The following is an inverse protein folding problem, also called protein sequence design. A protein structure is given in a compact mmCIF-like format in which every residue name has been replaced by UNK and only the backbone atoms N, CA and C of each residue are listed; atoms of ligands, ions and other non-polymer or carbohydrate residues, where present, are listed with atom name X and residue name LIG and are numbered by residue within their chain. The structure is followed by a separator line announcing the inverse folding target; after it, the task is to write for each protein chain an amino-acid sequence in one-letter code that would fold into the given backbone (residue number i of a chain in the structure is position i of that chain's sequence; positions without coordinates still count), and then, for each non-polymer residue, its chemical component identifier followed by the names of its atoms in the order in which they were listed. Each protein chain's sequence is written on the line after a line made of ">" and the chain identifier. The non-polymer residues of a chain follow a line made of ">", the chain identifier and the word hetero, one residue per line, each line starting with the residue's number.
data_IF_885108396030
#
_entry.id   IF_885108396030
#
_cell.length_a   1.000
_cell.length_b   1.000
_cell.length_c   1.000
_cell.angle_alpha   90.00
_cell.angle_beta   90.00
_cell.angle_gamma   90.00
#
_symmetry.space_group_name_H-M   'P 1'
#
loop_
_entity.id
_entity.type
_entity.pdbx_description
1 polymer ?
#
# COMPACT_ATOMS: atom_id res chain seq x y z
N UNK A 1 -15.04 4.88 20.61
CA UNK A 1 -16.13 5.38 19.77
C UNK A 1 -15.63 5.39 17.85
N UNK A 2 -16.24 4.37 17.48
CA UNK A 2 -15.92 4.44 16.37
C UNK A 2 -17.11 5.32 15.27
N UNK A 3 -16.20 6.28 15.17
CA UNK A 3 -17.25 7.52 14.38
C UNK A 3 -17.31 7.37 12.62
N UNK A 4 -18.48 8.46 11.67
CA UNK A 4 -18.74 7.86 10.40
C UNK A 4 -18.13 8.90 10.37
N UNK A 5 -17.62 10.18 11.21
CA UNK A 5 -16.86 11.26 10.95
C UNK A 5 -15.67 10.86 9.58
N UNK A 6 -15.34 11.64 8.52
CA UNK A 6 -14.63 10.92 7.58
C UNK A 6 -14.54 9.84 7.02
N UNK A 7 -15.12 9.00 7.64
CA UNK A 7 -15.55 8.16 6.18
C UNK A 7 -16.05 8.17 5.09
N UNK A 8 -16.10 7.16 4.21
CA UNK A 8 -16.71 6.93 2.79
C UNK A 8 -16.61 5.58 2.23
N UNK A 9 -17.46 5.95 1.19
CA UNK A 9 -17.60 4.16 1.17
C UNK A 9 -17.40 4.79 -0.99
N UNK A 10 -16.85 3.42 -1.57
CA UNK A 10 -16.75 3.93 -3.30
C UNK A 10 -17.12 2.33 -3.29
N UNK A 11 -18.69 3.38 -4.37
CA UNK A 11 -19.22 1.95 -5.22
C UNK A 11 -19.13 2.17 -6.88
N UNK A 12 -19.13 1.18 -7.77
CA UNK A 12 -19.17 1.29 -9.00
C UNK A 12 -20.28 2.31 -9.65
N UNK A 13 -20.42 2.98 -10.27
CA UNK A 13 -20.81 4.09 -11.42
C UNK A 13 -22.05 3.26 -11.58
N UNK A 14 -21.67 1.97 -11.93
CA UNK A 14 -23.18 1.76 -12.07
C UNK A 14 -24.33 1.01 -11.72
N UNK A 15 -23.44 1.30 -10.00
CA UNK A 15 -24.90 1.32 -8.77
C UNK A 15 -25.05 2.08 -8.75
N UNK A 16 -24.96 3.65 -9.32
CA UNK A 16 -25.72 4.61 -8.78
C UNK A 16 -26.94 5.34 -9.04
N UNK A 17 -27.52 4.54 -9.77
CA UNK A 17 -29.21 4.97 -10.12
C UNK A 17 -30.02 3.90 -9.38
N UNK A 18 -29.38 2.87 -8.93
CA UNK A 18 -30.12 1.74 -8.17
C UNK A 18 -29.71 1.84 -6.35
N UNK A 19 -29.03 2.77 -6.36
CA UNK A 19 -28.55 2.81 -4.79
C UNK A 19 -30.06 3.63 -4.16
N UNK A 20 -30.37 2.72 -2.89
CA UNK A 20 -31.57 3.00 -1.89
C UNK A 20 -30.81 3.44 -0.59
N UNK A 21 -30.46 4.59 -0.37
CA UNK A 21 -30.33 4.56 0.77
C UNK A 21 -31.50 4.89 1.98
N UNK A 22 -30.51 4.43 3.23
CA UNK A 22 -31.64 4.82 4.19
C UNK A 22 -31.41 5.73 4.86
N UNK A 23 -32.49 6.78 5.59
CA UNK A 23 -32.64 8.28 5.29
C UNK A 23 -31.49 9.00 6.37
N UNK A 24 -30.48 8.51 7.63
CA UNK A 24 -29.87 8.33 8.47
C UNK A 24 -28.33 8.55 7.80
N UNK A 25 -28.18 7.66 6.59
CA UNK A 25 -27.53 7.66 5.52
C UNK A 25 -27.52 8.89 4.70
N UNK A 26 -28.44 9.29 3.98
CA UNK A 26 -28.73 10.88 3.15
C UNK A 26 -28.70 11.62 4.03
N UNK A 27 -29.25 11.84 5.54
CA UNK A 27 -28.73 13.13 6.48
C UNK A 27 -27.34 13.35 7.04
N UNK A 28 -26.69 11.60 6.90
CA UNK A 28 -25.23 11.92 7.04
C UNK A 28 -24.17 12.77 5.71
N UNK A 29 -24.68 12.11 4.62
CA UNK A 29 -24.36 12.18 3.76
C UNK A 29 -24.49 14.60 3.35
N UNK A 30 -25.62 14.67 3.81
CA UNK A 30 -25.63 16.09 3.04
C UNK A 30 -25.10 17.10 4.20
N UNK A 31 -24.67 16.42 5.55
CA UNK A 31 -24.25 16.96 6.59
C UNK A 31 -22.36 16.89 6.25
N UNK A 32 -22.02 16.25 5.71
CA UNK A 32 -21.33 15.92 5.09
C UNK A 32 -20.23 15.14 6.09
N UNK A 33 -20.55 14.59 6.91
CA UNK A 33 -20.05 13.41 7.99
C UNK A 33 -19.77 12.25 6.96
N UNK A 34 -20.28 11.86 5.77
CA UNK A 34 -20.55 10.67 5.26
C UNK A 34 -20.31 10.42 3.65
N UNK A 35 -19.08 10.24 3.22
CA UNK A 35 -18.72 10.75 1.28
C UNK A 35 -18.57 9.20 0.94
N UNK A 36 -19.71 9.93 -0.23
CA UNK A 36 -20.12 8.55 -1.34
C UNK A 36 -19.48 9.06 -2.56
N UNK A 37 -18.24 8.20 -2.92
CA UNK A 37 -17.55 7.97 -4.17
C UNK A 37 -17.92 6.98 -5.10
N UNK A 38 -18.05 7.48 -6.30
CA UNK A 38 -18.39 6.66 -7.39
C UNK A 38 -17.19 6.15 -8.76
N UNK A 39 -16.72 5.04 -8.80
CA UNK A 39 -15.86 4.87 -9.48
C UNK A 39 -16.47 4.29 -10.46
N UNK A 40 -15.85 4.81 -11.77
CA UNK A 40 -15.89 3.91 -13.43
C UNK A 40 -14.95 2.98 -13.71
N UNK A 41 -13.44 3.41 -13.48
CA UNK A 41 -12.23 2.52 -13.29
C UNK A 41 -11.55 2.27 -12.19
N UNK A 42 -10.36 1.22 -12.33
CA UNK A 42 -9.66 1.20 -11.13
C UNK A 42 -8.57 1.95 -10.60
N UNK A 43 -8.70 2.61 -12.18
CA UNK A 43 -7.68 4.03 -11.80
C UNK A 43 -8.26 5.02 -10.28
N UNK A 44 -9.59 5.30 -10.52
CA UNK A 44 -10.35 6.40 -9.97
C UNK A 44 -10.57 5.61 -8.83
N UNK A 45 -10.94 4.67 -8.32
CA UNK A 45 -10.54 4.42 -7.20
C UNK A 45 -9.41 4.08 -6.35
N UNK A 46 -8.05 4.21 -7.09
CA UNK A 46 -6.87 4.05 -6.21
C UNK A 46 -6.20 5.34 -6.23
N UNK A 47 -6.98 6.49 -7.31
CA UNK A 47 -6.81 8.00 -6.86
C UNK A 47 -7.56 8.41 -6.23
N UNK A 48 -8.61 8.28 -5.22
CA UNK A 48 -10.23 8.34 -4.18
C UNK A 48 -8.60 7.93 -3.03
N UNK A 49 -8.71 6.38 -3.14
CA UNK A 49 -7.77 5.84 -1.98
C UNK A 49 -6.81 6.22 -1.35
N UNK A 50 -5.89 6.83 -2.26
CA UNK A 50 -4.46 7.37 -2.43
C UNK A 50 -4.13 8.39 -2.49
N UNK A 51 -5.59 9.40 -2.14
CA UNK A 51 -5.76 11.03 -2.35
C UNK A 51 -4.64 11.32 -3.09
N UNK A 52 -4.52 11.48 -4.36
CA UNK A 52 -3.19 11.31 -5.13
C UNK A 52 -3.81 12.16 -6.38
N UNK A 53 -3.54 13.41 -5.93
CA UNK A 53 -4.61 13.79 -7.41
C UNK A 53 -3.96 14.04 -9.01
N UNK A 54 -2.85 13.55 -8.77
CA UNK A 54 -1.94 13.26 -10.16
C UNK A 54 -0.60 12.17 -10.10
N UNK A 55 -1.07 10.66 -9.91
CA UNK A 55 -0.69 9.69 -9.99
C UNK A 55 -1.25 9.16 -11.54
N UNK A 56 -0.90 9.17 -12.98
CA UNK A 56 -0.57 7.89 -13.68
C UNK A 56 -1.03 6.85 -13.42
N UNK A 57 -2.21 6.00 -13.63
CA UNK A 57 -1.85 4.81 -13.06
C UNK A 57 -0.72 3.99 -13.42
N UNK A 58 0.10 4.17 -14.43
CA UNK A 58 0.92 3.81 -14.96
C UNK A 58 2.32 4.13 -13.99
N UNK A 59 2.49 5.17 -12.52
CA UNK A 59 3.58 5.68 -11.57
C UNK A 59 3.13 4.62 -10.44
N UNK A 60 1.77 3.69 -10.19
CA UNK A 60 1.57 3.55 -9.01
C UNK A 60 2.09 2.10 -9.17
N UNK A 61 1.73 1.27 -10.57
CA UNK A 61 1.81 0.44 -11.06
C UNK A 61 3.32 -0.07 -11.44
N UNK A 62 4.31 0.95 -11.76
CA UNK A 62 5.75 0.98 -11.45
C UNK A 62 6.39 0.78 -10.78
N UNK A 63 5.35 1.36 -9.02
CA UNK A 63 6.15 1.50 -7.61
C UNK A 63 5.77 0.19 -7.58
N UNK A 64 4.16 -0.49 -7.27
CA UNK A 64 3.84 -2.25 -7.14
C UNK A 64 4.98 -2.96 -7.76
N UNK A 65 4.80 -2.73 -9.25
CA UNK A 65 5.99 -4.27 -9.40
C UNK A 65 7.12 -4.18 -9.17
N UNK A 66 8.27 -2.57 -8.82
CA UNK A 66 9.15 -2.17 -7.82
C UNK A 66 9.09 -3.08 -7.25
N UNK A 67 8.33 -3.03 -6.11
CA UNK A 67 7.81 -3.33 -4.70
C UNK A 67 7.86 -4.92 -4.94
N UNK A 68 6.92 -5.45 -5.51
CA UNK A 68 6.71 -7.18 -5.74
C UNK A 68 8.19 -7.64 -6.04
N UNK A 69 8.85 -7.32 -7.12
CA UNK A 69 10.40 -7.91 -7.45
C UNK A 69 11.00 -7.95 -6.29
N UNK A 70 10.96 -6.78 -5.10
CA UNK A 70 12.03 -7.40 -3.83
C UNK A 70 11.55 -8.40 -3.16
N UNK A 71 9.96 -8.85 -3.11
CA UNK A 71 9.70 -10.16 -2.49
C UNK A 71 9.98 -11.69 -3.57
N UNK A 72 9.78 -11.47 -4.62
CA UNK A 72 9.70 -12.45 -5.92
C UNK A 72 11.80 -12.92 -5.83
N UNK A 73 12.01 -11.88 -6.01
CA UNK A 73 13.13 -12.64 -5.72
C UNK A 73 14.27 -12.69 -4.58
N UNK A 74 14.19 -13.39 -4.45
CA UNK A 74 14.21 -14.56 -3.12
C UNK A 74 15.54 -13.86 -2.25
N UNK A 75 15.28 -13.39 -0.75
CA UNK A 75 16.09 -12.86 -0.02
C UNK A 75 17.51 -13.53 -0.01
N UNK A 76 18.34 -12.12 -0.65
CA UNK A 76 19.78 -12.50 -1.05
C UNK A 76 20.04 -13.04 0.23
N UNK A 77 20.54 -14.25 1.01
CA UNK A 77 21.13 -14.41 2.22
C UNK A 77 22.24 -13.46 2.40
N UNK A 78 22.98 -13.01 3.24
CA UNK A 78 23.70 -12.03 3.20
C UNK A 78 25.59 -13.02 3.07
N UNK A 79 25.86 -12.45 2.46
CA UNK A 79 27.18 -13.17 1.62
C UNK A 79 27.97 -13.04 3.15
N UNK A 80 28.08 -14.11 3.40
CA UNK A 80 29.28 -14.08 4.56
C UNK A 80 30.67 -13.82 4.27
N UNK A 81 31.32 -12.54 4.67
CA UNK A 81 32.59 -12.35 4.30
C UNK A 81 32.92 -12.80 4.78
N UNK A 82 34.36 -13.92 4.01
CA UNK A 82 34.91 -14.64 4.80
C UNK A 82 36.03 -14.18 5.91
N UNK A 83 35.85 -14.19 7.56
CA UNK A 83 36.17 -13.71 8.40
C UNK A 83 37.69 -14.34 7.79
N UNK A 84 38.86 -12.97 7.49
CA UNK A 84 40.52 -13.57 7.68
C UNK A 84 40.80 -14.17 9.35
N UNK A 85 41.07 -15.48 9.15
CA UNK A 85 41.62 -15.84 10.04
C UNK A 85 42.89 -15.46 10.04
N UNK A 86 43.54 -14.64 11.08
CA UNK A 86 45.33 -14.79 11.47
C UNK A 86 45.88 -15.92 12.49
N UNK A 87 46.65 -16.03 11.05
CA UNK A 87 47.71 -16.91 11.51
C UNK A 87 48.52 -16.53 13.05
N UNK A 88 48.33 -16.83 14.20
CA UNK A 88 49.05 -16.56 15.18
C UNK A 88 50.11 -17.96 14.77
N UNK A 89 51.31 -17.10 14.66
CA UNK A 89 52.18 -18.48 14.54
C UNK A 89 53.03 -18.34 16.10
N UNK A 90 52.61 -19.52 16.74
CA UNK A 90 53.07 -20.00 18.11
C UNK A 90 54.56 -20.35 17.68
N UNK A 91 55.78 -19.93 17.82
CA UNK A 91 57.26 -21.02 17.47
C UNK A 91 57.33 -21.03 19.02
N UNK A 92 57.79 -22.55 19.20
CA UNK A 92 57.86 -23.22 19.63
C UNK A 92 59.25 -23.06 19.69
N UNK A 93 59.79 -22.62 21.18
CA UNK A 93 61.40 -23.09 21.72
C UNK A 93 61.98 -23.92 22.32
N UNK A 94 61.78 -25.12 21.90
CA UNK A 94 62.75 -26.00 22.64
C UNK A 94 64.38 -25.47 22.29
N UNK A 95 64.73 -25.09 24.16
CA UNK A 95 66.04 -26.03 24.64
C UNK A 95 66.79 -25.08 25.66
#
# INVERSE_FOLDING_TARGET
>A
MDTIEGKGVLIPASNKDDLVLCKEVEDAILQGKFKLYTMESIGDALQVLLDCKDPTLEKILKVIEKESKKYIEKPKTPKATPRKVKQENNKVVER
#
